data_IF_795122426922
#
_entry.id   IF_795122426922
#
_cell.length_a   1.000
_cell.length_b   1.000
_cell.length_c   1.000
_cell.angle_alpha   90.00
_cell.angle_beta   90.00
_cell.angle_gamma   90.00
#
_symmetry.space_group_name_H-M   'P 1'
#
loop_
_entity.id
_entity.type
_entity.pdbx_description
1 polymer ?
#
# COMPACT_ATOMS: atom_id res chain seq x y z
N UNK A 1 13.89 -18.32 -5.20
CA UNK A 1 13.42 -17.03 -4.11
C UNK A 1 11.60 -16.58 -5.66
N UNK A 2 10.52 -16.78 -5.01
CA UNK A 2 10.00 -16.34 -5.94
C UNK A 2 8.62 -15.33 -5.48
N UNK A 3 8.12 -14.74 -6.33
CA UNK A 3 7.20 -13.19 -5.60
C UNK A 3 5.84 -14.29 -5.57
N UNK A 4 4.64 -14.11 -4.58
CA UNK A 4 3.59 -14.62 -4.96
C UNK A 4 2.47 -14.00 -4.81
N UNK A 5 3.28 -12.21 -4.58
CA UNK A 5 1.77 -11.11 -4.54
C UNK A 5 2.78 -9.71 -5.21
N UNK A 6 2.12 -9.05 -6.09
CA UNK A 6 2.57 -8.05 -6.37
C UNK A 6 1.47 -6.88 -6.28
N UNK A 7 2.57 -5.73 -5.80
CA UNK A 7 1.60 -4.55 -5.84
C UNK A 7 2.84 -3.23 -6.18
N UNK A 8 1.65 -2.93 -7.11
CA UNK A 8 2.90 -2.39 -8.15
C UNK A 8 3.07 -0.77 -8.10
N UNK A 9 3.79 -0.10 -7.83
CA UNK A 9 4.20 1.55 -7.80
C UNK A 9 5.22 1.65 -9.52
N UNK A 10 4.92 3.13 -9.91
CA UNK A 10 5.67 3.80 -10.99
C UNK A 10 6.74 4.49 -10.52
N UNK A 11 7.69 4.90 -10.75
CA UNK A 11 8.74 5.89 -10.70
C UNK A 11 9.30 6.78 -11.60
N UNK A 12 9.84 8.08 -11.73
CA UNK A 12 10.43 8.63 -12.71
C UNK A 12 11.50 8.20 -13.11
N UNK A 13 12.58 8.10 -11.87
CA UNK A 13 14.25 7.89 -11.83
C UNK A 13 14.42 6.97 -10.78
N UNK A 14 15.37 6.34 -11.11
CA UNK A 14 16.12 5.52 -9.28
C UNK A 14 17.43 5.79 -9.22
N UNK A 15 17.81 6.03 -8.02
CA UNK A 15 19.58 5.92 -8.07
C UNK A 15 20.27 4.36 -8.38
N UNK A 16 21.59 4.59 -9.28
CA UNK A 16 22.28 3.61 -9.64
C UNK A 16 22.45 2.77 -8.14
N UNK A 17 23.09 1.57 -8.61
CA UNK A 17 22.91 0.36 -7.40
C UNK A 17 23.95 1.14 -6.07
N UNK A 18 24.82 1.58 -6.10
CA UNK A 18 25.58 1.84 -5.13
C UNK A 18 25.20 3.03 -4.86
N UNK A 19 24.69 4.10 -4.92
CA UNK A 19 23.97 5.14 -4.56
C UNK A 19 22.86 4.74 -3.68
N UNK A 20 21.89 4.14 -4.33
CA UNK A 20 20.95 3.38 -3.60
C UNK A 20 21.21 2.68 -2.04
N UNK A 21 22.29 1.61 -2.39
CA UNK A 21 23.07 1.01 -1.11
C UNK A 21 23.26 1.88 0.42
N UNK A 22 23.78 3.44 -0.72
CA UNK A 22 24.22 4.17 0.67
C UNK A 22 22.63 4.95 1.21
N UNK A 23 21.92 5.22 0.18
CA UNK A 23 20.60 5.73 0.48
C UNK A 23 19.89 4.70 1.74
N UNK A 24 19.94 3.63 1.23
CA UNK A 24 19.17 2.62 2.05
C UNK A 24 19.84 2.64 3.34
N UNK A 25 20.84 2.60 3.74
CA UNK A 25 21.73 2.58 5.19
C UNK A 25 21.31 3.61 6.09
N UNK A 26 20.97 4.50 5.68
CA UNK A 26 20.07 5.68 6.73
C UNK A 26 18.45 5.08 7.03
N UNK A 27 17.97 4.38 6.73
CA UNK A 27 17.02 3.53 7.29
C UNK A 27 17.10 1.87 7.23
N UNK A 28 18.38 1.52 6.84
CA UNK A 28 18.68 -0.02 8.06
C UNK A 28 17.70 0.08 9.12
N UNK A 29 17.21 -1.65 8.88
CA UNK A 29 16.11 -2.29 10.10
C UNK A 29 17.40 -2.27 11.26
N UNK A 30 16.75 -2.03 12.50
CA UNK A 30 17.38 -2.27 13.88
C UNK A 30 16.64 -3.03 14.94
N UNK A 31 16.31 -3.65 15.49
CA UNK A 31 15.41 -4.47 16.50
C UNK A 31 14.71 -3.68 17.19
N UNK A 32 13.52 -3.87 17.75
CA UNK A 32 12.61 -3.50 18.27
C UNK A 32 13.64 -2.91 19.95
N UNK A 33 13.35 -2.21 20.41
CA UNK A 33 13.39 -1.96 22.01
C UNK A 33 12.17 -2.51 22.43
N UNK A 34 12.62 -2.49 24.02
CA UNK A 34 11.70 -3.28 25.00
C UNK A 34 10.55 -2.19 25.01
N UNK A 35 10.35 -0.82 24.76
CA UNK A 35 9.27 0.09 24.73
C UNK A 35 8.74 -0.07 23.23
N UNK A 36 9.19 -0.44 22.53
CA UNK A 36 8.82 -0.20 20.74
C UNK A 36 8.17 -1.72 20.34
N UNK A 37 6.58 -1.30 19.95
CA UNK A 37 5.53 -2.43 19.62
C UNK A 37 5.99 -2.85 18.15
N UNK A 38 6.71 -1.58 17.49
CA UNK A 38 7.06 -2.14 15.93
C UNK A 38 8.38 -1.42 15.45
N UNK A 39 9.33 -2.20 15.18
CA UNK A 39 10.22 -1.44 14.06
C UNK A 39 10.22 -2.09 12.93
N UNK A 40 10.75 -1.43 11.95
CA UNK A 40 10.95 -2.00 10.63
C UNK A 40 12.23 -0.76 9.62
N UNK A 41 12.85 -1.66 8.72
CA UNK A 41 13.89 -1.24 7.63
C UNK A 41 14.35 -1.90 6.54
N UNK A 42 15.46 -1.45 5.98
CA UNK A 42 16.26 -2.12 5.28
C UNK A 42 16.86 -3.14 5.81
N UNK A 43 16.89 -4.41 4.96
CA UNK A 43 18.06 -5.43 5.44
C UNK A 43 18.57 -6.03 3.93
N UNK A 44 19.12 -7.13 3.79
CA UNK A 44 19.81 -7.67 2.73
C UNK A 44 18.27 -8.77 2.11
N UNK A 45 18.30 -7.95 0.52
CA UNK A 45 17.46 -8.73 0.08
C UNK A 45 17.97 -10.58 0.15
N UNK A 46 18.83 -10.66 0.23
CA UNK A 46 19.55 -12.46 0.43
C UNK A 46 20.83 -12.67 1.35
N UNK A 47 20.62 -13.82 1.60
CA UNK A 47 22.02 -13.76 2.80
C UNK A 47 22.28 -12.92 3.69
N UNK A 48 23.55 -13.35 4.40
CA UNK A 48 24.03 -12.53 5.02
C UNK A 48 24.93 -10.99 4.36
N UNK A 49 24.51 -10.81 3.58
CA UNK A 49 25.44 -9.55 2.88
C UNK A 49 25.37 -8.16 3.21
N UNK A 50 26.71 -7.25 3.41
CA UNK A 50 26.37 -6.18 3.66
C UNK A 50 25.24 -4.92 2.95
N UNK A 51 25.34 -5.23 1.86
CA UNK A 51 24.15 -4.58 0.74
C UNK A 51 23.08 -4.89 0.87
N UNK A 52 22.04 -3.78 1.27
CA UNK A 52 20.11 -3.17 1.09
C UNK A 52 20.33 -3.29 0.03
N UNK A 53 20.51 -3.52 -1.58
CA UNK A 53 19.96 -3.14 -2.56
C UNK A 53 20.99 -4.17 -3.29
N UNK A 54 20.38 -5.23 -4.18
CA UNK A 54 21.12 -6.38 -5.05
C UNK A 54 20.67 -6.27 -6.27
N UNK A 55 21.53 -5.57 -7.61
CA UNK A 55 21.05 -5.93 -8.48
C UNK A 55 22.08 -7.13 -9.17
N UNK A 56 21.07 -7.72 -10.43
CA UNK A 56 21.42 -9.01 -11.20
C UNK A 56 20.79 -7.94 -12.85
N UNK A 57 21.87 -7.70 -13.85
CA UNK A 57 21.32 -6.84 -15.20
C UNK A 57 21.18 -5.79 -14.45
N UNK A 58 20.19 -5.52 -14.90
CA UNK A 58 19.52 -4.42 -15.00
C UNK A 58 18.38 -4.29 -13.41
N UNK A 59 17.88 -5.68 -13.19
CA UNK A 59 17.01 -5.50 -12.06
C UNK A 59 17.59 -5.58 -10.98
N UNK A 60 16.96 -5.00 -10.16
CA UNK A 60 16.99 -4.06 -8.52
C UNK A 60 16.19 -5.36 -7.56
N UNK A 61 16.82 -5.77 -6.90
CA UNK A 61 16.00 -6.22 -5.61
C UNK A 61 16.32 -5.61 -3.75
N UNK A 62 15.38 -5.35 -3.17
CA UNK A 62 15.25 -4.30 -1.94
C UNK A 62 14.55 -5.45 -1.04
N UNK A 63 14.73 -5.19 0.28
CA UNK A 63 14.23 -5.90 1.28
C UNK A 63 13.80 -5.06 2.41
N UNK A 64 12.75 -4.76 3.02
CA UNK A 64 12.03 -4.32 4.21
C UNK A 64 11.79 -5.47 5.18
N UNK A 65 12.47 -5.16 6.34
CA UNK A 65 12.09 -6.02 7.33
C UNK A 65 10.97 -5.51 8.53
N UNK A 66 9.95 -5.96 8.83
CA UNK A 66 9.58 -5.40 9.78
C UNK A 66 8.96 -6.44 11.14
N UNK A 67 9.85 -5.75 12.68
CA UNK A 67 9.47 -6.70 13.12
C UNK A 67 7.88 -5.90 14.50
N UNK A 68 7.63 -6.75 14.66
CA UNK A 68 6.42 -6.48 15.40
C UNK A 68 6.45 -7.48 16.94
N UNK A 69 5.93 -6.70 18.17
CA UNK A 69 6.18 -6.99 19.20
C UNK A 69 4.52 -8.12 19.68
N UNK A 70 4.26 -9.28 19.68
CA UNK A 70 3.06 -10.52 19.59
C UNK A 70 2.35 -9.72 21.21
N UNK A 71 1.17 -8.78 20.84
CA UNK A 71 0.70 -8.81 22.52
C UNK A 71 -0.70 -9.18 22.08
N UNK A 72 -1.48 -10.13 22.47
CA UNK A 72 -2.26 -10.58 22.03
C UNK A 72 -3.70 -9.46 23.10
N UNK A 73 -4.46 -9.23 22.48
CA UNK A 73 -5.61 -8.55 22.76
C UNK A 73 -6.31 -9.29 24.35
N UNK A 74 -5.96 -10.18 24.31
CA UNK A 74 -7.05 -11.57 25.54
C UNK A 74 -5.99 -11.33 26.44
N UNK A 75 -4.62 -11.32 26.29
CA UNK A 75 -3.81 -11.36 27.32
C UNK A 75 -3.90 -10.17 28.10
N UNK A 76 -3.92 -8.96 27.64
CA UNK A 76 -3.55 -7.43 28.50
C UNK A 76 -4.94 -7.31 28.99
N UNK A 77 -6.32 -7.81 27.91
CA UNK A 77 -7.39 -7.99 28.97
C UNK A 77 -7.54 -8.70 30.52
N UNK A 78 -7.19 -9.52 30.11
CA UNK A 78 -7.27 -11.14 31.58
C UNK A 78 -6.05 -10.32 32.47
N UNK A 79 -5.02 -10.07 32.07
CA UNK A 79 -3.97 -9.30 33.12
C UNK A 79 -4.54 -7.78 33.51
N UNK A 80 -5.15 -6.69 33.02
CA UNK A 80 -5.93 -5.43 33.25
C UNK A 80 -7.12 -6.00 34.18
N UNK A 81 -7.67 -6.95 34.12
CA UNK A 81 -9.15 -7.53 34.88
C UNK A 81 -8.36 -7.74 35.95
N UNK A 82 -6.95 -8.51 36.39
CA UNK A 82 -6.33 -8.86 37.30
C UNK A 82 -5.98 -7.99 38.64
N UNK A 83 -5.23 -7.14 37.91
CA UNK A 83 -4.66 -5.49 38.23
C UNK A 83 -5.87 -4.77 38.84
N UNK A 84 -6.78 -4.43 38.04
CA UNK A 84 -8.48 -3.74 38.44
C UNK A 84 -8.57 -4.30 39.83
N UNK A 85 -9.00 -5.63 39.76
CA UNK A 85 -9.39 -6.04 40.84
C UNK A 85 -8.70 -6.68 42.48
N UNK A 86 -7.33 -6.21 41.94
CA UNK A 86 -6.31 -6.32 43.26
C UNK A 86 -6.32 -5.11 43.54
N UNK A 87 -6.47 -3.80 43.13
CA UNK A 87 -6.58 -2.50 43.27
C UNK A 87 -7.67 -2.00 43.89
N UNK A 88 -9.42 -2.49 43.38
CA UNK A 88 -10.40 -2.29 44.41
C UNK A 88 -10.55 -3.39 45.27
N UNK A 89 -9.79 -4.35 45.83
CA UNK A 89 -10.19 -5.05 46.99
C UNK A 89 -8.88 -4.25 47.79
N UNK A 90 -8.10 -3.63 47.07
CA UNK A 90 -6.62 -2.72 48.83
C UNK A 90 -7.48 -1.65 48.81
N UNK A 91 -8.24 -0.66 47.80
CA UNK A 91 -8.62 0.84 47.60
C UNK A 91 -10.31 0.87 48.26
N UNK A 92 -10.76 -0.48 48.80
CA UNK A 92 -12.45 -0.40 48.70
C UNK A 92 -13.61 -0.08 48.04
N UNK A 93 -12.87 0.75 46.66
CA UNK A 93 -14.09 0.84 45.57
C UNK A 93 -13.78 0.73 44.30
N UNK A 94 -14.71 1.13 43.63
CA UNK A 94 -14.22 0.61 41.86
C UNK A 94 -13.58 1.40 41.42
N UNK A 95 -12.02 0.78 40.57
CA UNK A 95 -11.70 1.89 39.89
C UNK A 95 -12.52 2.48 38.84
N UNK A 96 -12.00 3.92 38.72
CA UNK A 96 -12.44 5.10 37.74
C UNK A 96 -11.79 5.16 36.04
N UNK A 97 -12.60 5.77 35.40
CA UNK A 97 -11.84 5.72 34.46
C UNK A 97 -10.77 6.00 33.76
N UNK A 98 -9.92 6.70 34.34
CA UNK A 98 -9.35 7.43 34.44
C UNK A 98 -7.67 6.53 34.84
N UNK A 99 -8.02 6.02 36.20
CA UNK A 99 -7.47 5.03 36.82
C UNK A 99 -6.89 3.63 36.00
N UNK A 100 -8.33 3.22 35.66
CA UNK A 100 -8.40 2.57 34.44
C UNK A 100 -7.61 2.27 33.30
N UNK A 101 -7.69 3.52 32.97
CA UNK A 101 -6.20 3.93 31.82
C UNK A 101 -5.23 3.86 32.27
N UNK A 102 -4.74 4.42 33.06
CA UNK A 102 -3.15 4.37 33.88
C UNK A 102 -3.10 3.03 34.38
N UNK A 103 -3.69 2.31 34.42
CA UNK A 103 -3.59 0.48 34.96
C UNK A 103 -3.17 -0.16 33.46
N UNK A 104 -3.96 0.57 32.32
CA UNK A 104 -3.94 -0.26 30.85
C UNK A 104 -2.51 -0.43 30.81
N UNK A 105 -1.90 1.28 31.16
CA UNK A 105 -0.68 1.72 30.34
C UNK A 105 0.01 1.14 31.14
N UNK A 106 0.11 0.78 31.94
CA UNK A 106 0.99 0.00 32.68
C UNK A 106 1.10 -1.52 32.59
N UNK A 107 0.09 -2.08 32.53
CA UNK A 107 -0.19 -3.59 31.87
C UNK A 107 0.53 -3.50 30.66
N UNK A 108 0.27 -2.85 29.80
CA UNK A 108 0.64 -3.02 28.38
C UNK A 108 2.23 -2.98 28.24
N UNK A 109 2.58 -2.08 29.26
CA UNK A 109 4.25 -1.64 28.56
C UNK A 109 4.82 -2.67 30.01
N UNK A 110 4.11 -3.38 30.68
CA UNK A 110 5.05 -4.67 31.40
C UNK A 110 4.75 -5.77 30.58
N UNK A 111 4.18 -6.04 29.98
CA UNK A 111 3.23 -6.95 28.88
C UNK A 111 4.87 -6.77 27.76
N UNK A 112 4.97 -5.82 27.09
CA UNK A 112 5.35 -5.47 25.95
C UNK A 112 6.78 -5.33 26.10
N UNK A 113 7.67 -5.70 27.36
CA UNK A 113 8.83 -6.00 27.50
C UNK A 113 9.66 -7.73 27.51
N UNK A 114 7.75 -7.98 27.64
CA UNK A 114 8.23 -9.69 27.62
C UNK A 114 7.77 -10.04 26.54
N UNK A 115 7.19 -9.66 25.71
CA UNK A 115 6.56 -9.86 24.15
C UNK A 115 7.51 -10.40 23.06
N UNK A 116 6.92 -11.82 22.72
CA UNK A 116 7.89 -12.08 21.67
C UNK A 116 8.02 -11.27 20.39
N UNK A 117 9.31 -11.38 19.51
CA UNK A 117 8.98 -10.48 18.23
C UNK A 117 8.76 -11.41 16.95
N UNK A 118 8.01 -11.22 16.63
CA UNK A 118 7.39 -11.95 14.97
C UNK A 118 8.20 -10.74 14.00
N UNK A 119 9.25 -11.50 12.98
CA UNK A 119 9.49 -10.48 12.07
C UNK A 119 8.75 -11.31 10.94
N UNK A 120 8.96 -10.14 9.76
CA UNK A 120 8.31 -10.63 8.63
C UNK A 120 9.36 -9.75 7.36
N UNK A 121 9.88 -10.15 6.24
CA UNK A 121 10.56 -9.27 5.10
C UNK A 121 9.35 -9.47 4.01
N UNK A 122 9.86 -8.12 3.36
CA UNK A 122 8.75 -7.97 2.12
C UNK A 122 9.68 -7.69 1.48
N UNK A 123 9.84 -8.11 0.06
CA UNK A 123 10.72 -7.66 -0.73
C UNK A 123 10.21 -6.88 -2.53
N UNK A 124 11.29 -6.16 -2.64
CA UNK A 124 10.35 -5.06 -3.61
C UNK A 124 11.40 -5.51 -4.62
N UNK A 125 11.23 -5.65 -6.02
CA UNK A 125 11.42 -5.89 -7.37
C UNK A 125 11.52 -4.72 -7.73
N UNK A 126 12.59 -4.00 -8.53
CA UNK A 126 12.66 -2.18 -9.40
C UNK A 126 12.68 -3.06 -11.33
N UNK A 127 11.76 -2.75 -11.60
CA UNK A 127 12.62 -2.49 -13.42
C UNK A 127 12.60 -1.52 -13.54
N UNK A 128 13.90 -0.90 -14.02
CA UNK A 128 13.96 0.47 -14.18
C UNK A 128 13.77 0.29 -15.72
N UNK A 129 13.78 -0.62 -16.56
CA UNK A 129 13.45 -0.17 -17.88
C UNK A 129 11.78 -0.06 -18.17
N UNK A 130 10.76 -0.55 -17.03
CA UNK A 130 9.75 -0.40 -17.22
C UNK A 130 9.12 0.94 -16.28
N UNK A 131 10.32 1.58 -15.07
CA UNK A 131 9.89 2.78 -14.64
C UNK A 131 9.10 1.88 -13.35
N UNK A 132 9.27 0.76 -12.98
CA UNK A 132 8.28 -0.02 -11.70
C UNK A 132 8.75 -0.44 -11.08
N UNK A 133 8.39 -0.42 -9.72
CA UNK A 133 8.42 -1.04 -8.26
C UNK A 133 7.42 -2.05 -8.39
N UNK A 134 7.63 -3.09 -8.02
CA UNK A 134 6.89 -4.44 -7.47
C UNK A 134 7.05 -4.64 -5.84
N UNK A 135 6.13 -4.78 -5.18
CA UNK A 135 6.58 -5.47 -4.31
C UNK A 135 5.97 -6.54 -3.54
N UNK A 136 6.18 -7.13 -3.19
CA UNK A 136 5.95 -9.05 -2.58
C UNK A 136 5.25 -8.82 -1.43
N UNK A 137 3.73 -7.77 -1.60
CA UNK A 137 2.77 -8.18 -0.97
C UNK A 137 1.78 -7.65 -1.33
N UNK A 138 0.59 -8.15 -0.69
CA UNK A 138 -1.04 -7.72 -1.37
C UNK A 138 -1.56 -7.11 -0.20
N UNK A 139 -0.87 -6.59 0.93
CA UNK A 139 -1.51 -5.79 2.00
C UNK A 139 -0.98 -4.34 1.46
N UNK A 140 -1.98 -3.67 1.30
CA UNK A 140 -1.51 -1.96 1.56
C UNK A 140 -1.15 -1.28 2.35
N UNK A 141 -1.36 -1.57 3.54
CA UNK A 141 -0.55 -0.73 4.73
C UNK A 141 0.81 -1.09 4.40
N UNK A 142 1.49 -2.76 4.37
CA UNK A 142 2.49 -3.14 4.19
C UNK A 142 3.35 -2.18 3.11
N UNK A 143 2.57 -2.44 1.80
CA UNK A 143 3.15 -1.83 1.07
C UNK A 143 3.61 -0.39 0.82
N UNK A 144 2.90 0.37 1.55
CA UNK A 144 2.84 2.19 2.17
C UNK A 144 4.10 1.88 2.53
N UNK A 145 4.33 1.11 3.76
CA UNK A 145 5.22 1.47 4.76
C UNK A 145 6.79 1.33 3.83
N UNK A 146 6.46 0.12 2.90
CA UNK A 146 7.84 0.02 2.30
C UNK A 146 8.13 1.33 1.41
N UNK A 147 7.15 1.94 0.82
CA UNK A 147 7.32 2.90 -0.02
C UNK A 147 7.55 4.09 0.71
N UNK A 148 7.06 4.28 1.58
CA UNK A 148 7.72 5.58 2.71
C UNK A 148 9.33 5.09 3.19
N UNK A 149 9.48 4.02 3.76
CA UNK A 149 10.70 3.68 4.04
C UNK A 149 11.79 4.23 2.85
N UNK A 150 11.36 3.75 1.65
CA UNK A 150 12.45 4.15 0.46
C UNK A 150 12.29 5.52 0.14
N UNK A 151 11.20 6.20 -0.04
CA UNK A 151 11.04 7.69 -0.06
C UNK A 151 11.78 8.98 0.79
N UNK A 152 11.91 7.67 2.45
CA UNK A 152 12.72 8.22 3.72
C UNK A 152 14.52 8.06 3.17
N UNK A 153 14.86 7.02 2.78
CA UNK A 153 16.01 6.52 2.29
C UNK A 153 16.72 7.24 0.94
N UNK A 154 15.72 7.91 0.31
CA UNK A 154 16.25 8.28 -1.31
C UNK A 154 15.46 9.37 -1.13
N UNK A 155 16.33 10.64 -0.43
CA UNK A 155 16.09 11.88 -0.30
C UNK A 155 15.65 12.69 -1.64
N UNK A 156 15.99 12.21 -2.28
CA UNK A 156 15.85 13.09 -3.59
C UNK A 156 14.51 12.43 -4.37
N UNK A 157 13.88 13.37 -4.61
CA UNK A 157 12.27 12.63 -5.98
C UNK A 157 12.23 12.05 -6.87
N UNK A 158 12.06 10.89 -6.71
CA UNK A 158 12.15 9.55 -7.46
C UNK A 158 10.70 9.30 -8.30
N UNK A 159 10.22 10.33 -7.99
CA UNK A 159 8.68 10.23 -8.47
C UNK A 159 7.87 9.28 -8.20
N UNK A 160 8.28 8.21 -7.09
CA UNK A 160 7.41 7.26 -6.48
C UNK A 160 5.98 7.35 -6.08
N UNK A 161 4.97 6.72 -6.69
CA UNK A 161 3.60 6.76 -7.09
C UNK A 161 3.06 5.70 -7.35
N UNK A 162 1.65 5.36 -6.65
CA UNK A 162 0.69 4.56 -6.88
C UNK A 162 0.05 4.15 -8.68
N UNK A 163 0.46 3.47 -8.96
CA UNK A 163 0.23 2.92 -10.16
C UNK A 163 -0.89 2.90 -10.48
N UNK A 164 -1.67 3.60 -11.56
CA UNK A 164 -2.83 4.35 -12.15
C UNK A 164 -2.85 4.03 -13.89
N UNK A 165 -3.76 3.57 -14.48
CA UNK A 165 -3.93 2.87 -15.57
C UNK A 165 -5.44 3.77 -16.55
N UNK A 166 -5.11 3.58 -17.60
CA UNK A 166 -6.15 4.72 -18.12
C UNK A 166 -7.45 4.16 -18.37
N UNK A 167 -7.73 2.31 -17.82
CA UNK A 167 -8.85 1.56 -17.69
C UNK A 167 -8.58 1.14 -16.24
N UNK A 168 -9.49 1.15 -15.02
CA UNK A 168 -9.00 0.84 -13.76
C UNK A 168 -9.13 -1.35 -14.03
N UNK A 169 -8.80 -1.89 -12.81
CA UNK A 169 -8.42 -3.43 -12.93
C UNK A 169 -9.85 -3.95 -12.94
N UNK A 170 -10.95 -2.76 -12.15
CA UNK A 170 -12.18 -3.35 -12.24
C UNK A 170 -12.99 -3.20 -13.18
N UNK A 171 -12.84 -2.31 -14.01
CA UNK A 171 -13.64 -1.81 -15.31
C UNK A 171 -13.26 -2.82 -16.21
N UNK A 172 -11.96 -3.52 -16.49
CA UNK A 172 -11.11 -3.93 -17.66
C UNK A 172 -11.70 -5.99 -17.12
N UNK A 173 -11.48 -5.89 -15.56
CA UNK A 173 -11.82 -7.36 -15.34
C UNK A 173 -13.42 -7.70 -16.22
N UNK A 174 -14.15 -6.88 -15.35
CA UNK A 174 -15.63 -6.59 -15.84
C UNK A 174 -15.69 -6.87 -17.57
N UNK A 175 -15.19 -5.85 -17.75
CA UNK A 175 -14.86 -6.36 -19.65
C UNK A 175 -14.44 -7.53 -20.17
N UNK A 176 -13.58 -8.60 -19.52
CA UNK A 176 -12.98 -9.41 -19.89
C UNK A 176 -14.09 -10.56 -19.73
N UNK A 177 -14.84 -10.73 -18.87
CA UNK A 177 -15.90 -11.55 -17.97
C UNK A 177 -16.75 -11.51 -18.82
N UNK A 178 -17.19 -10.08 -19.09
CA UNK A 178 -18.80 -10.59 -20.07
C UNK A 178 -18.53 -10.59 -21.90
N UNK A 179 -16.74 -10.19 -22.06
CA UNK A 179 -16.59 -10.21 -23.55
C UNK A 179 -15.68 -11.77 -23.75
N UNK A 180 -14.50 -11.09 -24.37
CA UNK A 180 -13.29 -12.12 -24.43
C UNK A 180 -11.98 -11.39 -23.50
N UNK A 181 -11.46 -11.60 -23.03
CA UNK A 181 -9.46 -11.60 -22.43
C UNK A 181 -8.72 -10.76 -23.32
N UNK A 182 -7.86 -10.07 -23.22
CA UNK A 182 -7.03 -9.40 -23.46
C UNK A 182 -6.18 -10.56 -24.15
N UNK A 183 -5.24 -10.55 -25.36
CA UNK A 183 -4.51 -11.03 -25.84
C UNK A 183 -3.31 -11.83 -25.18
N UNK A 184 -2.96 -13.00 -25.34
CA UNK A 184 -2.05 -13.49 -24.35
C UNK A 184 -2.56 -14.37 -22.68
N UNK A 185 -3.79 -13.38 -22.18
CA UNK A 185 -4.78 -13.68 -21.04
C UNK A 185 -5.64 -14.56 -21.38
N UNK A 186 -6.04 -16.04 -20.40
CA UNK A 186 -6.91 -16.66 -20.36
C UNK A 186 -8.00 -16.47 -19.08
N UNK A 187 -9.04 -16.29 -18.95
CA UNK A 187 -9.78 -16.50 -17.74
C UNK A 187 -9.82 -18.12 -17.13
N UNK A 188 -9.52 -18.38 -15.69
CA UNK A 188 -9.70 -19.38 -14.82
C UNK A 188 -10.47 -19.24 -13.92
N UNK A 189 -10.23 -20.80 -13.22
CA UNK A 189 -11.62 -20.51 -12.03
C UNK A 189 -11.19 -19.94 -11.04
N UNK A 190 -12.17 -19.42 -10.12
CA UNK A 190 -12.07 -18.47 -9.30
C UNK A 190 -12.50 -16.76 -9.80
N UNK A 191 -13.83 -16.53 -9.88
CA UNK A 191 -14.33 -15.07 -9.85
C UNK A 191 -15.21 -14.66 -8.88
N UNK A 192 -15.08 -13.34 -8.48
CA UNK A 192 -15.88 -12.74 -7.30
C UNK A 192 -16.17 -11.55 -8.41
N UNK A 193 -18.18 -11.41 -8.15
CA UNK A 193 -18.70 -10.05 -8.43
C UNK A 193 -19.34 -9.44 -6.86
N UNK A 194 -19.21 -7.78 -7.16
CA UNK A 194 -19.38 -7.23 -6.03
C UNK A 194 -20.24 -6.44 -6.08
N UNK A 195 -21.43 -6.28 -5.53
CA UNK A 195 -21.86 -4.89 -5.48
C UNK A 195 -21.69 -3.32 -4.84
N UNK A 196 -21.84 -2.19 -4.79
CA UNK A 196 -21.79 -1.14 -4.33
C UNK A 196 -22.40 -1.11 -2.98
N UNK A 197 -23.49 -2.01 -2.44
CA UNK A 197 -24.11 -2.27 -1.55
C UNK A 197 -23.62 -3.62 -0.23
N UNK A 198 -22.75 -3.79 -0.60
CA UNK A 198 -21.30 -4.85 -0.13
C UNK A 198 -21.85 -6.44 -0.48
N UNK A 199 -23.08 -6.53 -1.24
CA UNK A 199 -23.47 -7.94 -1.64
C UNK A 199 -22.14 -8.44 -2.68
N UNK A 200 -22.04 -9.53 -2.18
CA UNK A 200 -20.69 -10.55 -3.28
C UNK A 200 -21.13 -11.92 -3.65
N UNK A 201 -21.33 -12.03 -4.63
CA UNK A 201 -21.52 -13.84 -4.96
C UNK A 201 -19.60 -14.04 -5.79
N UNK A 202 -19.37 -15.08 -5.28
CA UNK A 202 -17.78 -15.78 -5.65
C UNK A 202 -18.22 -17.36 -6.01
N UNK A 203 -17.61 -17.05 -7.24
CA UNK A 203 -17.39 -18.99 -7.35
C UNK A 203 -15.99 -18.96 -7.24
N UNK A 204 -16.01 -20.29 -6.68
CA UNK A 204 -14.34 -21.27 -6.46
C UNK A 204 -14.23 -22.51 -7.04
N UNK A 205 -13.10 -22.42 -7.58
CA UNK A 205 -12.51 -24.14 -8.74
C UNK A 205 -13.90 -24.18 -9.65
N UNK A 206 -14.18 -23.15 -10.14
CA UNK A 206 -15.56 -23.13 -11.35
C UNK A 206 -15.22 -22.24 -12.24
N UNK A 207 -15.21 -22.14 -13.52
CA UNK A 207 -15.39 -21.04 -14.42
C UNK A 207 -16.77 -20.65 -14.38
N UNK A 208 -16.88 -19.15 -14.76
CA UNK A 208 -18.21 -19.15 -14.73
C UNK A 208 -18.75 -18.92 -15.46
N UNK A 209 -19.98 -19.25 -15.83
CA UNK A 209 -20.91 -19.39 -17.34
C UNK A 209 -21.25 -17.73 -17.86
N UNK A 210 -21.18 -17.72 -19.01
CA UNK A 210 -22.04 -16.48 -19.79
C UNK A 210 -23.41 -16.27 -19.41
N UNK A 211 -24.20 -16.80 -18.71
CA UNK A 211 -25.77 -17.16 -18.45
C UNK A 211 -25.63 -16.13 -16.98
N UNK A 212 -24.85 -16.92 -16.12
CA UNK A 212 -24.61 -16.43 -14.83
C UNK A 212 -23.60 -14.75 -14.83
N UNK A 213 -22.61 -15.12 -15.53
CA UNK A 213 -21.91 -13.97 -16.07
C UNK A 213 -23.06 -12.50 -16.38
N UNK A 214 -23.44 -12.48 -16.94
CA UNK A 214 -24.77 -11.62 -17.34
C UNK A 214 -25.77 -11.20 -16.62
N UNK A 215 -26.07 -12.11 -15.72
CA UNK A 215 -26.88 -12.14 -14.62
C UNK A 215 -27.01 -11.36 -13.31
N UNK A 216 -25.03 -11.48 -12.82
CA UNK A 216 -24.90 -10.97 -12.13
C UNK A 216 -24.23 -9.40 -12.15
N UNK A 217 -23.88 -9.04 -13.83
CA UNK A 217 -23.92 -7.42 -14.36
C UNK A 217 -25.59 -6.44 -14.05
N UNK A 218 -26.18 -7.19 -14.72
CA UNK A 218 -27.32 -6.89 -14.47
C UNK A 218 -27.80 -6.32 -13.32
N UNK A 219 -27.67 -7.11 -12.23
CA UNK A 219 -27.89 -6.55 -11.08
C UNK A 219 -27.06 -5.91 -10.61
N UNK A 220 -26.37 -5.01 -10.99
CA UNK A 220 -24.98 -3.79 -10.55
C UNK A 220 -24.30 -4.39 -10.52
N UNK A 221 -23.79 -5.29 -10.31
CA UNK A 221 -22.36 -5.96 -9.47
C UNK A 221 -20.99 -5.73 -10.69
N UNK A 222 -19.72 -5.72 -10.31
CA UNK A 222 -19.06 -5.91 -11.07
C UNK A 222 -17.61 -6.66 -10.54
N UNK A 223 -16.72 -6.98 -11.40
CA UNK A 223 -15.68 -8.49 -11.08
C UNK A 223 -14.65 -7.46 -9.92
N UNK A 224 -14.50 -8.47 -8.72
CA UNK A 224 -13.84 -7.51 -8.08
C UNK A 224 -12.63 -8.50 -7.57
N UNK A 225 -12.27 -9.58 -8.17
CA UNK A 225 -11.24 -10.77 -8.16
C UNK A 225 -11.71 -11.52 -9.58
N UNK A 226 -10.23 -12.04 -10.74
CA UNK A 226 -10.33 -12.86 -11.53
C UNK A 226 -9.26 -13.56 -11.86
N UNK A 227 -9.20 -14.94 -11.46
CA UNK A 227 -8.31 -15.84 -11.65
C UNK A 227 -8.07 -15.48 -13.65
N UNK A 228 -6.63 -15.42 -13.90
CA UNK A 228 -5.98 -15.45 -15.05
C UNK A 228 -4.62 -16.06 -15.12
N UNK A 229 -5.14 -16.74 -15.79
CA UNK A 229 -3.09 -17.13 -16.51
C UNK A 229 -2.92 -16.28 -17.65
N UNK A 230 -1.53 -15.97 -17.85
CA UNK A 230 -0.40 -15.28 -18.82
C UNK A 230 0.23 -16.36 -19.66
N UNK A 231 -0.05 -16.48 -21.10
CA UNK A 231 0.83 -17.15 -22.08
C UNK A 231 0.88 -18.82 -21.52
N UNK A 232 0.27 -19.26 -20.64
CA UNK A 232 0.35 -20.92 -20.39
C UNK A 232 1.83 -20.79 -19.08
N UNK A 233 1.79 -20.09 -18.69
CA UNK A 233 3.13 -19.76 -17.98
C UNK A 233 3.24 -19.36 -15.91
N UNK A 234 2.28 -18.22 -15.97
CA UNK A 234 1.79 -17.62 -15.04
C UNK A 234 0.28 -17.85 -14.77
N UNK A 235 -0.21 -18.34 -13.47
CA UNK A 235 -1.33 -18.03 -12.88
C UNK A 235 -1.22 -17.12 -11.98
N UNK A 236 -2.50 -16.47 -11.64
CA UNK A 236 -2.20 -15.42 -10.59
C UNK A 236 -4.11 -14.91 -10.49
N UNK A 237 -4.01 -14.01 -9.83
CA UNK A 237 -5.72 -13.31 -9.27
C UNK A 237 -5.29 -11.90 -9.15
N UNK A 238 -5.98 -11.07 -10.41
CA UNK A 238 -6.14 -9.66 -10.25
C UNK A 238 -7.10 -9.45 -9.71
N UNK A 239 -6.53 -8.64 -8.35
CA UNK A 239 -7.55 -7.69 -7.45
C UNK A 239 -7.91 -5.81 -7.86
N UNK A 240 -8.38 -4.69 -7.55
CA UNK A 240 -8.84 -3.83 -7.22
C UNK A 240 -7.61 -2.85 -6.96
N UNK A 241 -6.81 -2.40 -7.22
CA UNK A 241 -5.70 -1.32 -7.07
C UNK A 241 -4.51 -1.96 -8.12
N UNK A 242 -4.71 -2.84 -9.18
CA UNK A 242 -3.80 -4.05 -10.00
C UNK A 242 -2.59 -4.60 -9.14
N UNK A 243 -3.59 -5.12 -8.22
CA UNK A 243 -2.72 -6.08 -6.62
C UNK A 243 -2.61 -7.39 -7.18
N UNK A 244 -1.81 -8.20 -7.51
CA UNK A 244 -1.85 -9.59 -8.64
C UNK A 244 -1.83 -10.91 -7.23
N UNK A 245 -2.24 -11.17 -6.96
CA UNK A 245 -2.14 -12.27 -5.82
C UNK A 245 -1.98 -13.85 -6.08
N UNK A 246 -1.65 -14.58 -5.20
CA UNK A 246 -1.57 -16.17 -5.72
C UNK A 246 -0.76 -16.35 -7.29
N UNK A 247 0.22 -15.66 -7.03
CA UNK A 247 0.99 -15.36 -8.88
C UNK A 247 1.99 -17.19 -8.53
N UNK A 248 1.86 -17.97 -9.76
CA UNK A 248 2.66 -19.36 -9.48
C UNK A 248 2.90 -19.57 -11.18
N UNK A 249 3.79 -20.12 -11.09
CA UNK A 249 4.40 -20.98 -12.26
C UNK A 249 3.27 -21.83 -13.09
N UNK A 250 3.13 -22.24 -13.55
CA UNK A 250 2.14 -23.34 -14.50
C UNK A 250 3.18 -23.98 -14.67
N UNK A 251 4.37 -23.94 -15.76
CA UNK A 251 5.59 -24.46 -15.99
C UNK A 251 5.96 -25.04 -14.87
N UNK A 252 6.25 -26.53 -14.99
CA UNK A 252 7.42 -27.09 -13.74
C UNK A 252 8.59 -26.30 -14.35
N UNK A 253 9.44 -25.75 -13.46
CA UNK A 253 10.48 -24.70 -14.13
C UNK A 253 11.32 -26.24 -13.68
N UNK A 254 11.58 -27.15 -14.62
CA UNK A 254 12.75 -28.11 -14.87
C UNK A 254 14.07 -27.27 -15.23
N UNK A 255 14.68 -27.11 -13.88
CA UNK A 255 16.01 -26.25 -14.03
C UNK A 255 17.06 -26.87 -15.27
N UNK A 256 17.62 -25.94 -15.61
CA UNK A 256 18.63 -26.02 -16.83
C UNK A 256 19.36 -26.92 -15.46
N UNK A 257 19.48 -28.37 -16.26
CA UNK A 257 20.31 -29.10 -15.37
C UNK A 257 21.67 -29.07 -15.29
N UNK A 258 21.89 -28.09 -14.30
CA UNK A 258 23.50 -28.05 -13.93
C UNK A 258 23.81 -28.72 -12.61
N UNK A 259 24.54 -29.32 -12.22
CA UNK A 259 25.27 -30.18 -10.83
C UNK A 259 25.14 -29.27 -9.27
N UNK A 260 24.54 -28.42 -10.03
CA UNK A 260 24.55 -27.13 -8.74
C UNK A 260 23.54 -26.29 -8.22
N UNK A 261 23.32 -26.23 -7.21
CA UNK A 261 21.72 -25.42 -6.90
C UNK A 261 22.09 -24.04 -7.60
N UNK A 262 20.78 -23.78 -7.89
CA UNK A 262 20.71 -22.33 -8.14
C UNK A 262 20.77 -21.24 -7.49
N UNK A 263 21.79 -20.25 -7.80
CA UNK A 263 22.14 -19.25 -6.84
C UNK A 263 21.26 -18.40 -7.21
N UNK A 264 21.09 -17.16 -6.00
CA UNK A 264 19.94 -16.17 -5.47
C UNK A 264 19.51 -15.60 -6.78
N UNK A 265 21.23 -15.14 -7.69
CA UNK A 265 21.11 -14.73 -8.88
C UNK A 265 20.31 -15.02 -9.66
N UNK A 266 20.66 -16.07 -9.85
CA UNK A 266 19.62 -17.31 -11.10
C UNK A 266 18.20 -17.08 -10.91
N UNK A 267 17.86 -17.30 -9.84
CA UNK A 267 16.36 -17.41 -9.23
C UNK A 267 15.90 -16.05 -9.38
N UNK A 268 16.91 -15.23 -9.01
CA UNK A 268 16.05 -13.65 -8.89
C UNK A 268 15.67 -13.49 -10.62
N UNK A 269 16.85 -13.65 -11.65
CA UNK A 269 16.79 -13.42 -12.57
C UNK A 269 15.45 -13.99 -13.69
N UNK A 270 15.65 -15.27 -13.31
CA UNK A 270 14.39 -16.37 -13.67
C UNK A 270 12.97 -15.19 -13.44
N UNK A 271 13.17 -15.15 -11.93
CA UNK A 271 11.82 -14.74 -11.95
C UNK A 271 11.29 -13.21 -12.35
N UNK A 272 12.46 -12.37 -12.39
CA UNK A 272 12.37 -11.58 -12.97
C UNK A 272 11.74 -11.20 -14.73
N UNK A 273 12.81 -11.84 -15.55
CA UNK A 273 12.15 -12.42 -16.73
C UNK A 273 10.78 -12.99 -16.93
N UNK A 274 10.44 -13.46 -16.21
CA UNK A 274 9.07 -14.30 -15.94
C UNK A 274 7.86 -13.26 -15.47
N UNK A 275 8.01 -12.61 -14.89
CA UNK A 275 7.39 -11.57 -14.28
C UNK A 275 7.16 -10.29 -14.78
N UNK A 276 8.08 -9.92 -15.72
CA UNK A 276 8.41 -8.35 -16.46
C UNK A 276 7.30 -8.42 -17.20
N UNK A 277 7.60 -9.74 -18.48
CA UNK A 277 6.51 -9.93 -19.90
C UNK A 277 4.55 -9.79 -19.20
N UNK A 278 4.47 -10.31 -18.25
CA UNK A 278 3.33 -10.48 -17.58
C UNK A 278 2.94 -8.91 -17.38
N UNK A 279 3.81 -7.91 -15.93
CA UNK A 279 3.16 -6.96 -16.18
C UNK A 279 2.95 -6.04 -16.91
N UNK A 280 4.11 -6.14 -18.06
CA UNK A 280 3.92 -5.07 -19.40
C UNK A 280 2.85 -5.64 -19.93
N UNK A 281 2.48 -7.10 -20.10
CA UNK A 281 0.95 -7.28 -21.09
C UNK A 281 -0.33 -6.48 -20.51
N UNK A 282 0.09 -6.93 -19.08
CA UNK A 282 -0.77 -6.71 -18.26
C UNK A 282 -1.43 -5.30 -18.09
N UNK A 283 -0.35 -4.15 -18.13
CA UNK A 283 -0.74 -2.65 -18.17
C UNK A 283 -1.04 -2.05 -19.71
N UNK A 284 -0.32 -2.68 -20.92
CA UNK A 284 -0.95 -2.89 -22.05
C UNK A 284 -2.34 -3.15 -22.30
N UNK A 285 -2.74 -4.04 -21.85
CA UNK A 285 -4.28 -4.72 -21.36
C UNK A 285 -5.32 -3.62 -20.64
N UNK A 286 -4.77 -3.21 -20.07
CA UNK A 286 -5.21 -1.48 -19.08
C UNK A 286 -5.13 -0.36 -19.90
N UNK A 287 -4.68 -0.33 -21.33
CA UNK A 287 -4.55 1.14 -21.87
C UNK A 287 -3.79 2.04 -21.43
N UNK A 288 -2.60 1.35 -21.00
CA UNK A 288 -1.24 1.76 -20.43
C UNK A 288 -1.56 2.29 -19.05
N UNK A 289 -0.21 3.50 -18.80
CA UNK A 289 -0.19 3.86 -17.62
C UNK A 289 -0.60 5.22 -17.88
N UNK A 290 -1.42 6.19 -16.56
CA UNK A 290 -1.72 7.29 -16.64
C UNK A 290 -0.55 8.41 -16.26
N UNK A 291 -0.42 9.40 -16.75
CA UNK A 291 0.40 10.08 -17.13
C UNK A 291 0.11 11.28 -16.12
N UNK A 292 1.00 12.09 -15.29
CA UNK A 292 0.38 13.13 -14.28
C UNK A 292 -0.34 14.21 -14.88
N UNK A 293 -0.60 14.35 -16.05
CA UNK A 293 -1.25 15.31 -17.08
C UNK A 293 -2.68 14.32 -17.35
N UNK A 294 -2.62 12.91 -17.15
CA UNK A 294 -4.27 12.58 -17.68
C UNK A 294 -4.33 12.42 -16.21
N UNK A 295 -3.90 12.43 -15.12
CA UNK A 295 -4.58 12.60 -13.79
C UNK A 295 -5.04 14.07 -12.96
N UNK A 296 -4.97 14.97 -14.17
CA UNK A 296 -5.25 16.42 -13.51
C UNK A 296 -6.50 17.08 -14.58
N UNK A 297 -6.70 16.53 -15.41
CA UNK A 297 -7.98 16.92 -16.50
C UNK A 297 -9.32 15.85 -15.94
N UNK A 298 -9.51 14.60 -15.05
CA UNK A 298 -10.35 13.56 -14.83
C UNK A 298 -11.10 14.90 -13.95
N UNK A 299 -12.13 14.67 -14.03
CA UNK A 299 -13.46 14.98 -12.98
C UNK A 299 -13.66 14.46 -11.93
N UNK A 300 -12.67 14.35 -10.54
CA UNK A 300 -12.93 13.84 -9.51
C UNK A 300 -14.04 13.52 -9.05
N UNK A 301 -14.90 12.07 -9.42
CA UNK A 301 -15.25 11.25 -9.15
C UNK A 301 -15.20 10.04 -8.69
N UNK A 302 -14.84 10.20 -7.36
CA UNK A 302 -14.93 9.03 -6.24
C UNK A 302 -15.85 9.15 -5.32
N UNK A 303 -16.74 8.28 -5.65
CA UNK A 303 -17.93 7.99 -4.75
C UNK A 303 -17.38 7.11 -3.22
N UNK A 304 -17.19 8.25 -2.27
CA UNK A 304 -17.14 7.99 -0.61
C UNK A 304 -17.65 8.82 0.08
N UNK A 305 -18.87 8.93 0.77
CA UNK A 305 -19.37 9.74 1.25
C UNK A 305 -20.74 10.75 0.60
N UNK A 306 -21.84 10.38 0.01
CA UNK A 306 -22.63 11.01 0.36
C UNK A 306 -23.54 11.35 1.60
N UNK A 307 -23.40 12.50 2.06
CA UNK A 307 -24.42 12.66 2.97
C UNK A 307 -24.72 14.62 2.26
N UNK A 308 -25.72 15.02 1.87
CA UNK A 308 -25.73 15.93 1.18
C UNK A 308 -26.51 16.76 2.73
N UNK A 309 -25.26 18.05 2.22
CA UNK A 309 -25.71 19.40 2.61
C UNK A 309 -25.18 20.68 1.49
N UNK A 310 -25.72 21.03 1.92
CA UNK A 310 -25.96 22.51 0.71
C UNK A 310 -25.00 23.68 0.96
N UNK A 311 -24.65 24.44 -0.20
CA UNK A 311 -23.05 24.76 -0.91
C UNK A 311 -23.12 26.41 0.24
N UNK A 312 -23.03 26.32 1.95
CA UNK A 312 -22.86 27.14 2.72
C UNK A 312 -22.67 26.59 4.29
N UNK A 313 -21.84 25.22 4.25
CA UNK A 313 -21.39 24.81 5.36
C UNK A 313 -20.19 24.81 5.38
N UNK A 314 -19.42 25.81 5.98
CA UNK A 314 -18.13 26.36 6.23
C UNK A 314 -17.54 24.19 6.87
N UNK A 315 -16.14 23.27 6.29
CA UNK A 315 -16.30 22.58 7.07
C UNK A 315 -15.72 22.84 8.64
N UNK A 316 -16.30 21.58 9.30
CA UNK A 316 -15.63 22.11 11.18
C UNK A 316 -13.93 21.63 11.13
N UNK A 317 -13.37 21.10 10.06
CA UNK A 317 -12.04 21.54 10.16
C UNK A 317 -11.51 22.56 9.27
N UNK A 318 -11.74 23.69 8.93
CA UNK A 318 -11.13 24.59 8.10
C UNK A 318 -10.34 25.31 8.92
N UNK A 319 -10.80 25.65 10.37
CA UNK A 319 -10.27 26.41 11.34
C UNK A 319 -8.46 25.98 11.33
N UNK A 320 -8.99 24.12 11.62
CA UNK A 320 -7.31 23.71 12.57
C UNK A 320 -6.59 23.76 11.00
N UNK A 321 -7.11 23.14 10.15
CA UNK A 321 -5.99 23.65 8.59
C UNK A 321 -5.87 24.16 8.80
N UNK A 322 -6.31 25.83 8.44
CA UNK A 322 -5.95 27.31 8.66
C UNK A 322 -4.50 27.02 10.07
N UNK A 323 -4.90 26.59 10.80
CA UNK A 323 -3.70 26.20 12.38
C UNK A 323 -2.05 25.76 11.94
N UNK A 324 -2.74 24.63 10.68
CA UNK A 324 -1.77 23.75 10.94
C UNK A 324 -0.57 23.86 9.32
N UNK A 325 -1.25 24.89 8.40
CA UNK A 325 -0.75 25.77 7.19
C UNK A 325 -0.09 26.47 7.90
N UNK A 326 -0.20 27.16 8.30
CA UNK A 326 0.38 28.72 9.03
C UNK A 326 1.38 28.06 9.53
N UNK A 327 1.61 27.54 11.20
CA UNK A 327 2.32 26.47 11.38
C UNK A 327 3.45 25.60 11.22
N UNK A 328 2.99 25.22 10.03
CA UNK A 328 4.48 24.67 9.27
C UNK A 328 5.02 25.22 7.98
N UNK A 329 4.29 27.06 7.77
CA UNK A 329 4.84 27.47 6.81
C UNK A 329 4.42 27.15 5.40
N UNK A 330 3.52 26.15 4.95
CA UNK A 330 3.58 25.17 4.25
C UNK A 330 1.77 25.18 3.46
N UNK A 331 1.43 25.12 2.57
CA UNK A 331 -0.10 24.27 2.16
C UNK A 331 -0.06 23.42 1.11
N UNK A 332 -0.37 22.18 1.90
CA UNK A 332 -0.26 21.30 0.65
C UNK A 332 -0.82 19.59 1.33
N UNK A 333 -1.73 19.60 0.00
CA UNK A 333 -2.92 18.31 0.31
C UNK A 333 -2.72 17.08 1.40
N UNK A 334 -1.21 16.65 1.46
CA UNK A 334 -0.50 15.85 2.06
C UNK A 334 -0.63 16.40 3.40
N UNK A 335 -0.32 17.41 3.55
CA UNK A 335 0.15 18.24 5.00
C UNK A 335 -1.57 18.27 5.74
N UNK A 336 -2.32 18.49 5.48
CA UNK A 336 -3.37 18.29 5.72
C UNK A 336 -4.30 17.26 6.20
N UNK A 337 -3.93 16.08 5.20
CA UNK A 337 -4.42 14.78 5.47
C UNK A 337 -3.47 14.52 6.48
N UNK A 338 -2.40 14.31 6.93
CA UNK A 338 -1.76 13.75 7.57
C UNK A 338 -1.92 14.54 9.20
N UNK A 339 -2.58 15.38 9.12
CA UNK A 339 -2.53 16.43 10.30
C UNK A 339 -3.71 15.55 10.70
N UNK A 340 -4.64 15.89 10.10
CA UNK A 340 -5.99 16.01 10.56
C UNK A 340 -7.11 14.18 10.20
N UNK A 341 -5.99 13.83 9.79
CA UNK A 341 -6.32 12.28 9.40
C UNK A 341 -7.21 11.68 8.38
N UNK A 342 -7.82 12.85 7.33
CA UNK A 342 -8.96 12.88 6.49
C UNK A 342 -8.24 12.39 4.67
N UNK A 343 -9.35 12.01 4.31
CA UNK A 343 -9.16 11.84 2.62
C UNK A 343 -8.83 12.92 1.89
N UNK A 344 -8.37 12.38 0.35
CA UNK A 344 -7.48 13.36 -0.45
C UNK A 344 -8.54 14.48 -1.01
N UNK A 345 -9.85 13.99 -0.87
CA UNK A 345 -11.01 15.26 -1.33
C UNK A 345 -11.43 15.98 -0.53
N UNK A 346 -10.98 15.70 1.04
CA UNK A 346 -11.60 16.45 2.05
C UNK A 346 -10.47 17.75 1.77
N UNK A 347 -9.15 17.09 2.26
CA UNK A 347 -8.07 18.08 2.72
C UNK A 347 -7.72 19.33 1.27
N UNK A 348 -8.54 18.59 0.37
CA UNK A 348 -8.11 19.57 -1.44
C UNK A 348 -9.13 20.80 -1.31
N UNK A 349 -10.80 19.91 -0.71
CA UNK A 349 -11.59 20.93 -0.11
C UNK A 349 -11.11 22.16 0.90
N UNK A 350 -10.84 21.66 1.83
CA UNK A 350 -9.79 22.36 3.09
C UNK A 350 -8.70 23.76 2.41
N UNK A 351 -8.09 23.61 1.82
CA UNK A 351 -7.32 24.33 1.16
C UNK A 351 -7.98 25.03 0.06
N UNK A 352 -8.89 24.76 -0.77
CA UNK A 352 -9.71 25.47 -1.68
C UNK A 352 -10.72 26.67 -0.82
N UNK A 353 -10.84 26.24 0.01
CA UNK A 353 -11.54 27.16 0.92
C UNK A 353 -10.33 27.94 1.48
N UNK A 354 -9.18 27.63 2.13
CA UNK A 354 -8.43 28.74 3.08
C UNK A 354 -7.78 29.66 1.79
N UNK A 355 -8.06 28.87 0.36
CA UNK A 355 -7.20 29.87 -0.83
C UNK A 355 -8.52 31.00 -0.72
N UNK A 356 -10.22 30.78 -1.26
CA UNK A 356 -10.85 31.64 -0.86
C UNK A 356 -11.04 32.66 0.12
N UNK A 357 -10.51 32.18 1.31
CA UNK A 357 -10.58 32.81 2.79
C UNK A 357 -8.94 33.81 2.45
N UNK A 358 -8.18 33.42 1.74
CA UNK A 358 -6.89 34.27 1.37
C UNK A 358 -5.38 34.05 2.38
N UNK A 359 -6.24 32.65 2.90
CA UNK A 359 -4.92 32.15 4.18
C UNK A 359 -4.01 31.37 3.08
N UNK A 360 -3.91 30.91 1.97
CA UNK A 360 -3.20 30.24 1.01
C UNK A 360 -3.13 31.15 -0.45
N UNK A 361 -2.07 30.86 -1.32
CA UNK A 361 -2.06 31.31 -2.39
C UNK A 361 -2.65 30.26 -3.43
N UNK A 362 -3.28 30.81 -4.72
CA UNK A 362 -3.25 29.60 -5.80
C UNK A 362 -2.21 28.93 -6.12
N UNK A 363 -2.38 28.05 -6.71
CA UNK A 363 -0.98 26.75 -6.99
C UNK A 363 -0.67 26.83 -7.72
N UNK A 364 0.90 27.00 -7.42
CA UNK A 364 2.04 27.27 -8.40
C UNK A 364 1.92 25.56 -9.09
N UNK A 365 2.98 25.87 -10.10
CA UNK A 365 3.20 24.79 -11.53
C UNK A 365 3.98 23.35 -10.75
N UNK A 366 4.18 23.40 -9.66
CA UNK A 366 5.00 22.58 -8.91
C UNK A 366 3.71 22.22 -7.99
N UNK A 367 2.67 22.31 -7.90
CA UNK A 367 1.55 21.93 -7.08
C UNK A 367 1.59 22.33 -5.24
N UNK A 368 2.46 23.63 -5.17
CA UNK A 368 2.32 24.10 -4.23
C UNK A 368 1.51 24.88 -3.38
N UNK A 369 1.35 25.52 -2.38
CA UNK A 369 0.32 26.71 -2.09
C UNK A 369 1.33 27.55 -1.05
N UNK A 370 1.80 28.75 -1.49
CA UNK A 370 2.34 29.50 -0.62
C UNK A 370 1.26 30.01 0.99
N UNK A 371 1.92 30.06 1.99
CA UNK A 371 1.14 30.57 3.06
C UNK A 371 1.04 31.78 3.11
N UNK A 372 0.00 32.56 2.80
CA UNK A 372 -0.38 34.46 2.86
C UNK A 372 -0.61 35.09 3.96
N UNK A 373 -0.30 34.56 4.86
CA UNK A 373 -1.07 34.97 6.47
C UNK A 373 0.25 34.85 7.04
N UNK A 374 1.15 35.81 7.59
CA UNK A 374 2.05 36.05 8.74
C UNK A 374 1.83 34.98 9.85
N UNK A 375 2.82 34.33 10.83
CA UNK A 375 2.51 33.80 11.82
C UNK A 375 2.53 34.88 13.16
N UNK A 376 0.59 34.61 13.74
CA UNK A 376 0.92 35.69 14.79
C UNK A 376 1.81 35.20 15.97
N UNK A 377 2.53 35.85 16.35
CA UNK A 377 3.86 35.67 17.14
C UNK A 377 2.78 35.89 18.73
N UNK A 378 3.17 34.45 19.19
CA UNK A 378 2.55 34.47 20.80
C UNK A 378 3.83 34.91 21.22
#
# INVERSE_FOLDING_TARGET
MWFRNLTLYSFASMPGIDALNAALARQRYAPCTDMQKESSGFVAPHGDNPSLAFSVDRHMMLALCIEKKVLPAAVVRDELATHIDQVERQQGFKVGKRQKKEIREDVTDALLSQAFSVRRTVRGWIDPDTGLIALDTSSQPTAELFVRHLIRAVETDIGLRSLNTTKTAVQAMTEWVAGEPPVGFTIDDDTTFAGSNGAAVKYSKVSVEQADVARQLESGKHVTSLALTHADRLSFVLSPGLVLRRIAPLDVLKEPGGDSPPTVAADFLLMAATLAPLVRALIDALDGIKTPDDLADEPSTNTDDAAPTTADDVDPLTEQARQIVIANGRASISLVQLHLRIGYNRAARLLEELEKRGVVSAMNNSGMRAVLIAKEAA
#
